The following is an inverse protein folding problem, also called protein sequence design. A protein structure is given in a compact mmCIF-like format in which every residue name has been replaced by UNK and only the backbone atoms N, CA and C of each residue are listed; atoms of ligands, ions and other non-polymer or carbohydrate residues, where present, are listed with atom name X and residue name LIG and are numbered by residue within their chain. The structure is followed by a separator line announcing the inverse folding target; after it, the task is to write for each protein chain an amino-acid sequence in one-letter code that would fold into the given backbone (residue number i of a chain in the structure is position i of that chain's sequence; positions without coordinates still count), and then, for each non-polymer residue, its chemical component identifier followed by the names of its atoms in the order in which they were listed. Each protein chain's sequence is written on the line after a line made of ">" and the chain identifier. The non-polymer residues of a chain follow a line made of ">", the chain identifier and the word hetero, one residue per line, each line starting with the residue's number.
data_IF_842511678997
#
_entry.id   IF_842511678997
#
_cell.length_a   1.000
_cell.length_b   1.000
_cell.length_c   1.000
_cell.angle_alpha   90.00
_cell.angle_beta   90.00
_cell.angle_gamma   90.00
#
_symmetry.space_group_name_H-M   'P 1'
#
loop_
_entity.id
_entity.type
_entity.pdbx_description
1 polymer ?
#
# COMPACT_ATOMS: atom_id res chain seq x y z
N UNK A 1 -4.40 -19.00 26.98
CA UNK A 1 -3.32 -17.97 27.08
C UNK A 1 -3.45 -17.28 25.97
N UNK A 2 -3.04 -16.42 25.59
CA UNK A 2 -3.32 -15.56 23.88
C UNK A 2 -2.92 -16.06 23.00
N UNK A 3 -4.13 -16.09 21.72
CA UNK A 3 -3.77 -15.97 20.37
C UNK A 3 -2.40 -15.34 19.94
N UNK A 4 -1.29 -15.43 19.88
CA UNK A 4 -0.11 -14.83 19.11
C UNK A 4 -0.64 -14.58 17.80
N UNK A 5 -0.99 -12.85 17.94
CA UNK A 5 -1.71 -11.84 16.89
C UNK A 5 -0.22 -12.21 15.78
N UNK A 6 -0.24 -12.90 14.69
CA UNK A 6 0.65 -13.26 13.38
C UNK A 6 0.84 -12.10 12.93
N UNK A 7 1.71 -11.08 12.62
CA UNK A 7 1.59 -9.70 12.52
C UNK A 7 1.31 -10.01 10.58
N UNK A 8 0.31 -9.35 10.23
CA UNK A 8 -0.60 -9.59 9.02
C UNK A 8 0.10 -9.27 7.60
N UNK A 9 1.16 -8.51 8.00
CA UNK A 9 2.86 -8.43 7.11
C UNK A 9 3.74 -9.16 8.12
N UNK A 10 4.47 -9.96 8.43
CA UNK A 10 5.88 -10.30 9.27
C UNK A 10 6.86 -9.27 8.69
N UNK A 11 6.87 -8.51 7.47
CA UNK A 11 7.61 -7.21 6.82
C UNK A 11 7.04 -5.88 7.12
N UNK A 12 5.79 -5.70 6.87
CA UNK A 12 5.03 -4.48 7.64
C UNK A 12 4.64 -4.03 8.64
N UNK A 13 5.18 -3.23 9.33
CA UNK A 13 4.55 -2.73 11.05
C UNK A 13 2.59 -2.07 10.51
N UNK A 14 1.95 -3.08 11.10
CA UNK A 14 0.47 -1.93 10.69
C UNK A 14 0.48 -1.00 11.49
N UNK A 15 -0.24 0.01 11.00
CA UNK A 15 -0.55 1.29 11.77
C UNK A 15 -1.53 1.08 12.69
N UNK A 16 -1.04 0.53 13.40
CA UNK A 16 -1.01 0.51 15.27
C UNK A 16 -0.94 2.33 15.67
N UNK A 17 -1.92 2.87 16.00
CA UNK A 17 -1.70 4.36 16.34
C UNK A 17 -1.82 4.52 18.04
N UNK A 18 -2.02 3.36 18.76
CA UNK A 18 -1.89 3.62 20.03
C UNK A 18 -1.11 4.55 20.75
N UNK A 19 -0.07 4.50 19.95
CA UNK A 19 1.05 5.58 21.03
C UNK A 19 1.28 6.45 19.75
N UNK A 20 0.74 7.36 19.86
CA UNK A 20 1.03 8.64 19.00
C UNK A 20 1.36 8.57 17.58
N UNK A 21 1.37 9.22 16.35
CA UNK A 21 1.28 9.40 15.28
C UNK A 21 2.76 9.75 14.94
N UNK A 22 3.43 8.87 14.50
CA UNK A 22 4.84 9.62 13.73
C UNK A 22 4.95 10.37 12.46
N UNK A 23 5.42 11.49 12.54
CA UNK A 23 5.11 12.46 11.50
C UNK A 23 4.62 11.70 9.84
N UNK A 24 4.25 12.51 9.12
CA UNK A 24 3.80 12.27 7.95
C UNK A 24 5.63 11.76 7.00
N UNK A 25 6.65 12.82 7.54
CA UNK A 25 8.08 12.43 6.98
C UNK A 25 8.61 11.40 7.51
N UNK A 26 8.48 10.82 8.87
CA UNK A 26 8.35 9.24 8.94
C UNK A 26 8.07 8.26 8.45
N UNK A 27 6.90 8.30 7.84
CA UNK A 27 6.03 7.38 6.89
C UNK A 27 6.71 7.56 6.12
N UNK A 28 7.11 8.72 5.36
CA UNK A 28 8.06 8.57 4.08
C UNK A 28 8.88 8.35 3.84
N UNK A 29 10.18 8.23 4.77
CA UNK A 29 11.10 7.75 4.99
C UNK A 29 11.21 6.03 5.10
N UNK A 30 10.33 5.68 5.84
CA UNK A 30 10.36 4.36 6.06
C UNK A 30 9.36 3.54 4.75
N UNK A 31 8.53 4.28 4.03
CA UNK A 31 7.76 3.72 2.66
C UNK A 31 9.49 3.51 1.65
N UNK A 32 10.09 4.78 1.77
CA UNK A 32 10.87 4.83 0.87
C UNK A 32 12.09 4.16 1.00
N UNK A 33 12.69 3.23 2.22
CA UNK A 33 13.24 2.18 2.42
C UNK A 33 12.75 1.20 2.20
N UNK A 34 11.34 1.00 1.80
CA UNK A 34 11.01 -0.65 1.87
C UNK A 34 10.29 -0.50 0.50
N UNK A 35 9.91 -0.21 -0.55
CA UNK A 35 9.62 -0.05 -1.54
C UNK A 35 10.49 0.78 -2.74
N UNK A 36 11.41 1.09 -3.52
CA UNK A 36 12.01 1.40 -4.02
C UNK A 36 11.20 1.56 -5.60
N UNK A 37 11.49 2.69 -5.87
CA UNK A 37 10.67 2.65 -7.47
C UNK A 37 11.28 1.67 -8.25
N UNK A 38 12.10 0.99 -8.40
CA UNK A 38 12.49 -0.11 -9.12
C UNK A 38 11.89 -1.49 -8.57
N UNK A 39 11.61 -1.77 -7.43
CA UNK A 39 10.83 -2.97 -6.63
C UNK A 39 9.12 -2.39 -7.16
N UNK A 40 8.84 -1.41 -6.78
CA UNK A 40 7.02 -1.48 -7.55
C UNK A 40 7.30 -1.29 -9.69
N UNK A 41 7.98 -1.13 -9.99
CA UNK A 41 8.14 -1.51 -11.27
C UNK A 41 7.98 -2.71 -11.32
N UNK A 42 9.12 -3.51 -11.24
CA UNK A 42 8.94 -4.97 -11.07
C UNK A 42 8.01 -5.85 -10.36
N UNK A 43 7.15 -4.97 -9.67
CA UNK A 43 5.52 -5.85 -8.87
C UNK A 43 4.54 -5.24 -10.19
N UNK A 44 4.39 -4.17 -10.45
CA UNK A 44 3.24 -4.17 -11.72
C UNK A 44 4.14 -4.37 -13.11
N UNK A 45 5.35 -4.68 -13.10
CA UNK A 45 5.94 -5.37 -14.62
C UNK A 45 4.88 -7.16 -14.75
N UNK A 46 5.75 -7.48 -13.24
CA UNK A 46 5.00 -9.14 -13.03
C UNK A 46 3.66 -9.26 -13.60
N UNK A 47 3.05 -8.43 -12.57
CA UNK A 47 1.16 -8.22 -12.73
C UNK A 47 0.93 -7.84 -13.75
N UNK A 48 1.45 -7.17 -14.82
CA UNK A 48 1.18 -6.87 -16.21
C UNK A 48 -0.21 -5.80 -15.99
N UNK A 49 0.22 -5.19 -14.77
CA UNK A 49 -1.15 -4.32 -14.27
C UNK A 49 -0.19 -2.31 -14.73
N UNK A 50 -1.30 -1.81 -15.03
CA UNK A 50 -0.86 -0.04 -14.92
C UNK A 50 -0.81 0.67 -13.92
N UNK A 51 -0.25 1.42 -13.22
CA UNK A 51 -0.33 2.13 -11.89
C UNK A 51 -1.67 2.56 -12.18
N UNK A 52 -2.59 3.72 -12.90
CA UNK A 52 -3.20 3.94 -12.90
C UNK A 52 -4.74 3.02 -12.52
N UNK A 53 -4.27 1.75 -13.35
CA UNK A 53 -5.88 0.78 -13.36
C UNK A 53 -5.56 -0.13 -11.96
N UNK A 54 -4.21 0.08 -11.41
CA UNK A 54 -4.40 -0.33 -9.62
C UNK A 54 -5.08 0.64 -8.59
N UNK A 55 -4.76 1.95 -9.56
CA UNK A 55 -5.02 3.05 -8.07
C UNK A 55 -7.30 3.18 -8.48
N UNK A 56 -7.43 2.71 -9.64
CA UNK A 56 -8.75 3.19 -10.84
C UNK A 56 -9.11 4.32 -10.59
N UNK A 57 -7.91 5.10 -11.56
CA UNK A 57 -7.46 6.84 -11.63
C UNK A 57 -7.13 6.53 -13.67
N UNK A 58 -7.86 7.98 -13.84
CA UNK A 58 -7.00 7.63 -14.97
C UNK A 58 -5.86 8.25 -15.44
N UNK A 59 -5.08 8.18 -16.66
CA UNK A 59 -4.21 8.58 -16.43
C UNK A 59 -4.03 10.37 -16.66
N UNK A 60 -2.97 10.45 -16.31
CA UNK A 60 -2.93 12.06 -16.05
C UNK A 60 -3.20 12.93 -14.77
N UNK A 61 -4.10 12.07 -13.94
CA UNK A 61 -4.80 12.14 -12.10
C UNK A 61 -3.68 13.07 -12.06
N UNK A 62 -4.49 14.78 -10.76
CA UNK A 62 -3.59 14.96 -10.38
C UNK A 62 -3.19 14.81 -8.96
N UNK A 63 -2.14 14.50 -8.30
CA UNK A 63 -1.36 14.18 -6.98
C UNK A 63 -2.27 13.82 -6.06
N UNK A 64 -3.12 15.06 -5.71
CA UNK A 64 -4.18 15.12 -4.76
C UNK A 64 -5.51 13.42 -4.72
N UNK A 65 -5.43 13.42 -6.14
CA UNK A 65 -6.68 12.34 -6.92
C UNK A 65 -5.87 10.37 -6.71
N UNK A 66 -4.55 10.98 -7.16
CA UNK A 66 -3.70 9.62 -6.86
C UNK A 66 -3.53 8.90 -5.02
N UNK A 67 -3.30 10.53 -4.11
CA UNK A 67 -3.43 10.05 -2.55
C UNK A 67 -4.78 9.96 -2.26
N UNK A 68 -5.98 10.01 -2.77
CA UNK A 68 -7.14 9.77 -2.55
C UNK A 68 -7.85 8.35 -2.92
N UNK A 69 -7.12 7.95 -3.99
CA UNK A 69 -7.46 6.55 -4.91
C UNK A 69 -6.54 5.47 -3.75
N UNK A 70 -5.46 6.26 -3.55
CA UNK A 70 -4.62 5.49 -3.14
C UNK A 70 -5.21 4.34 -1.43
N UNK A 71 -5.56 5.46 -0.49
CA UNK A 71 -6.48 5.60 0.85
C UNK A 71 -7.43 4.46 0.61
N UNK A 72 -8.82 4.99 -0.37
CA UNK A 72 -9.48 4.19 -0.29
C UNK A 72 -8.94 2.34 -1.00
N UNK A 73 -8.31 2.95 -1.83
CA UNK A 73 -7.30 1.19 -2.44
C UNK A 73 -7.04 0.24 -0.82
N UNK A 74 -6.03 1.02 -0.16
CA UNK A 74 -5.52 0.62 0.87
C UNK A 74 -6.84 0.09 1.84
N UNK A 75 -8.32 0.94 2.38
CA UNK A 75 -9.08 0.66 3.38
C UNK A 75 -9.79 -0.09 2.86
N UNK A 76 -9.96 -0.79 1.52
CA UNK A 76 -10.61 -1.65 0.61
C UNK A 76 -10.24 -3.23 1.21
N UNK A 77 -9.13 -2.96 0.88
CA UNK A 77 -7.81 -4.31 0.80
C UNK A 77 -7.20 -4.59 2.18
N UNK A 78 -7.81 -4.02 3.44
CA UNK A 78 -6.88 -4.22 4.68
C UNK A 78 -7.58 -5.26 5.27
N UNK A 79 -6.83 -5.93 5.90
CA UNK A 79 -6.93 -7.24 6.17
C UNK A 79 -8.26 -7.50 7.28
N UNK A 80 -8.73 -6.27 8.36
CA UNK A 80 -9.53 -5.97 8.90
C UNK A 80 -10.71 -6.06 8.69
N UNK A 81 -10.87 -5.98 7.73
CA UNK A 81 -12.24 -6.11 6.51
C UNK A 81 -12.09 -7.48 5.71
N UNK A 82 -10.69 -8.13 5.61
CA UNK A 82 -10.48 -9.24 4.48
C UNK A 82 -9.62 -10.47 5.73
N UNK A 83 -9.87 -10.52 6.88
CA UNK A 83 -9.64 -11.85 7.19
C UNK A 83 -9.83 -13.27 6.53
N UNK A 84 -10.74 -13.24 6.09
CA UNK A 84 -10.95 -14.89 5.41
C UNK A 84 -10.13 -14.75 4.19
N UNK A 85 -9.56 -13.87 3.34
CA UNK A 85 -9.01 -13.66 2.03
C UNK A 85 -7.16 -13.13 2.08
N UNK A 86 -6.72 -12.71 3.83
CA UNK A 86 -5.56 -11.97 3.85
C UNK A 86 -4.79 -12.81 2.36
N UNK A 87 -4.28 -13.25 2.10
CA UNK A 87 -3.32 -13.45 0.59
C UNK A 87 -3.31 -12.61 -0.30
N UNK A 88 -5.14 -12.40 -1.16
CA UNK A 88 -5.56 -11.51 -1.98
C UNK A 88 -5.30 -10.14 -1.25
N UNK A 89 -5.87 -10.07 -0.21
CA UNK A 89 -5.51 -8.57 0.29
C UNK A 89 -4.24 -8.03 0.55
N UNK A 90 -3.23 -8.95 0.72
CA UNK A 90 -1.86 -8.92 0.99
C UNK A 90 -1.38 -8.32 -0.50
N UNK A 91 -1.10 -9.21 -1.46
CA UNK A 91 -1.34 -8.85 -2.97
C UNK A 91 -1.23 -8.13 -3.92
N UNK A 92 -3.14 -7.86 -3.17
CA UNK A 92 -3.76 -6.31 -4.20
C UNK A 92 -2.87 -5.12 -3.24
N UNK A 93 -2.95 -4.90 -1.85
CA UNK A 93 -1.90 -4.09 -0.86
C UNK A 93 -0.94 -4.01 -1.54
N UNK A 94 -0.19 -4.89 -1.98
CA UNK A 94 1.35 -4.70 -2.03
C UNK A 94 1.21 -3.82 -4.20
N UNK A 95 0.41 -4.17 -4.93
CA UNK A 95 0.15 -3.65 -5.96
C UNK A 95 -0.14 -2.17 -6.05
N UNK A 96 -1.34 -1.91 -4.67
CA UNK A 96 -1.22 -0.43 -4.57
C UNK A 96 -0.56 0.02 -3.96
N UNK A 97 -0.05 -0.16 -3.28
CA UNK A 97 1.95 0.22 -2.60
C UNK A 97 2.48 0.83 -3.79
N UNK A 98 2.79 -0.18 -4.76
CA UNK A 98 3.70 -0.11 -5.58
C UNK A 98 3.37 1.20 -7.01
N UNK A 99 1.47 0.65 -7.30
CA UNK A 99 1.31 1.75 -7.74
C UNK A 99 1.49 3.24 -7.63
N UNK A 100 1.40 3.41 -6.11
CA UNK A 100 1.73 4.48 -5.66
C UNK A 100 2.77 5.25 -5.83
N UNK A 101 3.94 4.52 -5.51
CA UNK A 101 5.15 4.68 -5.57
C UNK A 101 5.89 5.30 -6.44
N UNK A 102 5.40 4.85 -8.14
CA UNK A 102 5.45 5.11 -9.26
C UNK A 102 4.82 6.75 -9.32
N UNK A 103 3.70 6.59 -8.93
CA UNK A 103 2.75 8.27 -9.28
C UNK A 103 2.73 9.31 -8.11
N UNK A 104 3.04 9.35 -7.07
CA UNK A 104 3.06 9.85 -6.30
C UNK A 104 4.19 11.08 -5.91
N UNK A 105 5.12 10.82 -7.42
CA UNK A 105 6.12 12.05 -8.18
C UNK A 105 5.61 12.44 -9.39
N UNK A 106 4.29 11.57 -9.66
CA UNK A 106 4.21 12.65 -11.47
C UNK A 106 3.09 14.00 -11.01
#
# INVERSE_FOLDING_TARGET
>A
MAKSKRPFLSGYPTYDTTDGHGSASQWKTAFDQRMSRDEAEAVLKETQNSPWSVLGIEPGASGQQIKQAFRKSIMKWHPDHNANGEALAAAMTREILAAYELLRND
#
